data_IF_240694802616
#
_entry.id   IF_240694802616
#
_cell.length_a   1.000
_cell.length_b   1.000
_cell.length_c   1.000
_cell.angle_alpha   90.00
_cell.angle_beta   90.00
_cell.angle_gamma   90.00
#
_symmetry.space_group_name_H-M   'P 1'
#
loop_
_entity.id
_entity.type
_entity.pdbx_description
1 polymer ?
#
# COMPACT_ATOMS: atom_id res chain seq x y z
N UNK A 1 -11.26 17.79 -17.68
CA UNK A 1 -11.16 16.58 -16.81
C UNK A 1 -10.72 17.15 -15.28
N UNK A 2 -12.15 16.87 -14.55
CA UNK A 2 -12.18 17.90 -13.37
C UNK A 2 -11.18 17.52 -12.08
N UNK A 3 -10.71 16.07 -12.03
CA UNK A 3 -9.73 15.58 -10.95
C UNK A 3 -9.20 14.40 -11.37
N UNK A 4 -7.95 13.98 -11.47
CA UNK A 4 -7.27 12.94 -11.33
C UNK A 4 -6.57 12.65 -10.55
N UNK A 5 -6.29 12.06 -9.50
CA UNK A 5 -5.29 11.31 -8.28
C UNK A 5 -4.40 10.47 -8.48
N UNK A 6 -3.17 10.59 -8.42
CA UNK A 6 -2.18 9.36 -8.02
C UNK A 6 -2.08 8.64 -7.29
N UNK A 7 -2.52 7.58 -6.86
CA UNK A 7 -2.64 7.02 -5.31
C UNK A 7 -1.14 6.15 -5.42
N UNK A 8 0.03 7.16 -4.53
CA UNK A 8 1.34 6.26 -4.09
C UNK A 8 0.55 4.94 -3.20
N UNK A 9 1.69 3.87 -3.29
CA UNK A 9 1.95 2.58 -2.47
C UNK A 9 2.81 2.98 -1.31
N UNK A 10 2.66 2.77 -0.03
CA UNK A 10 3.95 3.31 0.81
C UNK A 10 3.62 2.18 2.09
N UNK A 11 4.45 2.09 2.76
CA UNK A 11 4.32 0.71 3.75
C UNK A 11 4.75 2.12 5.01
N UNK A 12 4.46 0.75 6.22
CA UNK A 12 4.67 2.19 7.47
C UNK A 12 5.06 0.44 8.66
N UNK A 13 5.90 0.62 8.63
CA UNK A 13 6.79 -0.22 9.87
C UNK A 13 6.33 0.48 11.25
N UNK A 14 6.01 -0.37 12.21
CA UNK A 14 5.69 0.05 13.80
C UNK A 14 7.10 1.25 14.23
N UNK A 15 7.89 0.59 13.95
CA UNK A 15 9.12 0.85 14.60
C UNK A 15 9.79 2.19 13.86
N UNK A 16 10.33 2.15 12.79
CA UNK A 16 11.09 3.10 11.53
C UNK A 16 9.92 4.32 10.78
N UNK A 17 8.69 3.95 10.87
CA UNK A 17 7.60 4.80 10.48
C UNK A 17 7.40 4.26 8.99
N UNK A 18 7.10 5.69 8.18
CA UNK A 18 6.77 5.84 6.54
C UNK A 18 8.27 5.39 5.64
N UNK A 19 7.72 4.12 4.63
CA UNK A 19 8.32 3.75 4.09
C UNK A 19 8.02 3.79 2.47
N UNK A 20 8.80 4.29 1.50
CA UNK A 20 8.15 4.96 0.25
C UNK A 20 8.40 3.47 -0.33
N UNK A 21 7.30 3.07 -1.41
CA UNK A 21 7.04 2.04 -1.85
C UNK A 21 6.33 0.49 -1.44
N UNK A 22 6.35 -0.48 -1.92
CA UNK A 22 5.92 -1.80 -1.66
C UNK A 22 6.41 -2.42 -0.70
N UNK A 23 6.46 -2.82 0.58
CA UNK A 23 7.42 -3.57 1.52
C UNK A 23 6.44 -4.17 2.59
N UNK A 24 6.01 -5.41 2.42
CA UNK A 24 5.68 -6.29 3.22
C UNK A 24 6.63 -6.43 4.69
N UNK A 25 7.58 -6.02 4.23
CA UNK A 25 8.73 -6.28 5.69
C UNK A 25 9.51 -5.07 5.25
N UNK A 26 9.58 -4.65 6.56
CA UNK A 26 10.76 -3.34 7.17
C UNK A 26 11.79 -3.96 6.28
N UNK A 27 12.81 -3.00 5.53
CA UNK A 27 14.03 -3.04 4.98
C UNK A 27 15.26 -2.33 6.15
N UNK A 28 14.87 -1.92 7.02
CA UNK A 28 15.72 -1.35 8.30
C UNK A 28 15.69 -2.50 9.10
N UNK A 29 14.44 -2.97 9.62
CA UNK A 29 14.68 -3.79 11.19
C UNK A 29 13.92 -5.43 10.93
N UNK A 30 13.72 -5.95 9.30
CA UNK A 30 12.99 -6.89 9.05
C UNK A 30 11.86 -7.25 9.83
N UNK A 31 11.33 -6.38 10.13
CA UNK A 31 9.82 -6.56 11.05
C UNK A 31 8.54 -6.51 9.82
N UNK A 32 7.31 -7.04 10.22
CA UNK A 32 6.11 -6.76 9.04
C UNK A 32 5.95 -5.28 9.15
N UNK A 33 5.80 -4.97 7.80
CA UNK A 33 5.20 -3.56 7.54
C UNK A 33 3.87 -3.66 7.01
N UNK A 34 2.93 -2.43 7.49
CA UNK A 34 1.95 -2.45 6.58
C UNK A 34 1.69 -1.82 5.29
N UNK A 35 1.05 -2.64 4.42
CA UNK A 35 1.21 -1.79 2.90
C UNK A 35 -0.53 -0.79 3.21
N UNK A 36 0.10 0.38 2.34
CA UNK A 36 -1.33 0.90 2.20
C UNK A 36 -1.40 1.38 0.96
N UNK A 37 -2.45 1.24 0.81
CA UNK A 37 -3.14 1.90 -0.64
C UNK A 37 -4.64 2.56 -0.73
N UNK A 38 -5.00 3.26 -1.61
CA UNK A 38 -6.61 3.43 -1.89
C UNK A 38 -7.64 2.32 -2.34
N UNK A 39 -8.52 1.89 -1.71
CA UNK A 39 -9.19 1.33 -2.22
C UNK A 39 -10.32 2.04 -3.24
N UNK A 40 -11.52 3.03 -2.23
CA UNK A 40 -12.89 3.45 -2.98
C UNK A 40 -12.40 4.70 -2.68
N UNK A 41 -11.70 5.55 -2.50
CA UNK A 41 -11.41 7.03 -2.41
C UNK A 41 -10.51 7.30 -0.61
N UNK A 42 -10.71 5.86 0.23
CA UNK A 42 -9.36 6.66 1.09
C UNK A 42 -8.48 5.46 1.24
N UNK A 43 -7.27 5.50 1.80
CA UNK A 43 -6.19 5.09 2.36
C UNK A 43 -6.68 3.75 3.17
N UNK A 44 -6.07 2.80 3.19
CA UNK A 44 -6.30 1.37 4.24
C UNK A 44 -5.69 0.30 3.82
N UNK A 45 -4.56 -0.16 5.26
CA UNK A 45 -4.30 -1.64 4.80
C UNK A 45 -4.69 -2.57 4.03
N UNK A 46 -3.46 -3.02 3.09
CA UNK A 46 -4.13 -4.33 2.36
C UNK A 46 -4.31 -4.97 3.16
N UNK A 47 -3.45 -5.76 4.56
CA UNK A 47 -3.74 -6.34 5.34
C UNK A 47 -5.47 -6.89 5.55
N UNK A 48 -6.42 -5.13 5.70
CA UNK A 48 -7.65 -5.27 6.16
C UNK A 48 -8.19 -5.17 4.97
N UNK A 49 -8.26 -5.61 3.57
CA UNK A 49 -8.80 -5.78 2.68
C UNK A 49 -9.84 -6.96 2.70
N UNK A 50 -11.07 -7.12 2.09
CA UNK A 50 -11.99 -8.05 2.14
C UNK A 50 -11.31 -9.13 1.15
N UNK A 51 -11.49 -10.77 0.91
CA UNK A 51 -11.36 -11.42 -0.44
C UNK A 51 -10.98 -10.83 -1.75
N UNK A 52 -12.16 -10.57 -2.18
CA UNK A 52 -12.07 -9.94 -3.38
C UNK A 52 -11.22 -8.16 -3.62
N UNK A 53 -11.06 -7.66 -2.81
CA UNK A 53 -10.67 -6.37 -2.55
C UNK A 53 -8.71 -6.85 -2.99
N UNK A 54 -8.49 -7.92 -2.36
CA UNK A 54 -7.25 -8.38 -2.31
C UNK A 54 -7.03 -8.61 -3.66
N UNK A 55 -7.53 -9.77 -4.40
CA UNK A 55 -7.61 -10.10 -5.13
C UNK A 55 -7.39 -8.94 -6.62
N UNK A 56 -8.27 -8.23 -6.42
CA UNK A 56 -8.20 -6.74 -7.22
C UNK A 56 -6.88 -6.05 -7.32
N UNK A 57 -6.40 -5.98 -5.70
CA UNK A 57 -4.86 -5.31 -5.90
C UNK A 57 -4.44 -5.76 -6.21
N UNK A 58 -4.42 -7.40 -6.26
CA UNK A 58 -2.89 -8.48 -6.66
C UNK A 58 -3.09 -7.99 -8.58
N UNK A 59 -3.88 -8.47 -9.28
CA UNK A 59 -4.32 -8.12 -10.42
C UNK A 59 -3.28 -6.64 -10.72
N UNK A 60 -3.43 -5.31 -9.72
CA UNK A 60 -3.07 -4.01 -10.23
C UNK A 60 -2.01 -4.40 -10.85
N UNK A 61 -1.30 -3.63 -11.62
CA UNK A 61 -0.05 -3.57 -12.31
C UNK A 61 0.45 -1.94 -11.59
N UNK A 62 1.44 -2.42 -10.59
CA UNK A 62 2.22 -1.07 -10.40
C UNK A 62 3.22 -0.38 -11.00
N UNK A 63 3.16 1.12 -11.19
CA UNK A 63 4.58 1.56 -11.78
C UNK A 63 5.59 2.07 -10.73
N UNK A 64 6.70 1.53 -10.71
CA UNK A 64 7.84 2.41 -10.17
C UNK A 64 8.99 3.59 -10.40
N UNK A 65 8.96 4.49 -9.77
CA UNK A 65 9.14 5.87 -10.72
C UNK A 65 10.30 6.12 -9.98
#
# INVERSE_FOLDING_TARGET
MPYISITPTFSICKEHGYIAGEHFTCPTCGQNAEVWSRVVGYLRPVQNYNPGKKEEYMIRKKFVV
#
